data_IF_293386233818
#
_entry.id   IF_293386233818
#
_cell.length_a   1.000
_cell.length_b   1.000
_cell.length_c   1.000
_cell.angle_alpha   90.00
_cell.angle_beta   90.00
_cell.angle_gamma   90.00
#
_symmetry.space_group_name_H-M   'P 1'
#
loop_
_entity.id
_entity.type
_entity.pdbx_description
1 polymer ?
#
# COMPACT_ATOMS: atom_id res chain seq x y z
N UNK A 1 -1.83 -15.38 13.02
CA UNK A 1 -3.46 -15.73 12.50
C UNK A 1 -3.30 -17.20 13.10
N UNK A 2 -2.29 -18.22 12.78
CA UNK A 2 -2.78 -19.27 13.26
C UNK A 2 -2.72 -19.60 14.94
N UNK A 3 -1.85 -18.80 15.48
CA UNK A 3 -1.54 -18.79 16.67
C UNK A 3 -3.01 -18.70 17.83
N UNK A 4 -3.02 -17.63 16.79
CA UNK A 4 -4.93 -16.78 17.31
C UNK A 4 -6.40 -17.85 17.60
N UNK A 5 -5.48 -18.42 16.14
CA UNK A 5 -7.07 -19.26 15.98
C UNK A 5 -6.85 -20.64 16.69
N UNK A 6 -5.62 -21.01 16.82
CA UNK A 6 -5.61 -21.89 18.60
C UNK A 6 -6.03 -21.97 19.32
N UNK A 7 -5.57 -20.53 19.88
CA UNK A 7 -5.53 -20.44 21.49
C UNK A 7 -7.15 -20.22 21.81
N UNK A 8 -7.91 -19.40 20.24
CA UNK A 8 -9.46 -19.52 20.46
C UNK A 8 -10.23 -21.12 20.83
N UNK A 9 -9.47 -21.88 19.81
CA UNK A 9 -9.60 -22.90 19.80
C UNK A 9 -9.47 -24.25 21.16
N UNK A 10 -8.30 -23.68 21.72
CA UNK A 10 -8.06 -24.60 22.98
C UNK A 10 -8.86 -24.11 24.15
N UNK A 11 -9.23 -22.59 24.31
CA UNK A 11 -9.98 -22.02 25.13
C UNK A 11 -11.91 -22.62 25.17
N UNK A 12 -12.02 -22.91 23.59
CA UNK A 12 -13.44 -23.33 23.63
C UNK A 12 -13.88 -24.78 23.73
N UNK A 13 -12.47 -25.22 23.60
CA UNK A 13 -12.60 -26.99 24.07
C UNK A 13 -13.25 -27.31 25.45
N UNK A 14 -12.45 -26.37 26.49
CA UNK A 14 -12.67 -26.31 28.10
C UNK A 14 -13.98 -25.39 28.51
N UNK A 15 -14.66 -25.05 27.42
CA UNK A 15 -16.15 -24.36 27.73
C UNK A 15 -16.89 -25.27 27.29
N UNK A 16 -16.87 -26.31 26.72
CA UNK A 16 -17.53 -27.43 26.13
C UNK A 16 -17.90 -28.33 27.56
N UNK A 17 -17.20 -27.73 29.10
CA UNK A 17 -18.08 -28.69 30.05
C UNK A 17 -19.69 -28.02 30.35
N UNK A 18 -20.51 -29.25 30.60
CA UNK A 18 -21.78 -29.03 30.75
C UNK A 18 -22.11 -28.22 31.64
N UNK A 19 -21.08 -27.45 32.21
CA UNK A 19 -21.62 -26.27 33.77
C UNK A 19 -21.70 -25.01 33.12
N UNK A 20 -21.08 -24.77 31.58
CA UNK A 20 -21.17 -23.60 30.87
C UNK A 20 -22.57 -23.35 29.76
N UNK A 21 -23.71 -23.38 30.11
CA UNK A 21 -24.74 -23.43 29.11
C UNK A 21 -24.83 -21.94 28.92
N UNK A 22 -25.10 -21.60 27.19
CA UNK A 22 -25.07 -19.83 27.22
C UNK A 22 -23.69 -19.18 27.80
N UNK A 23 -23.17 -19.53 27.56
CA UNK A 23 -21.72 -18.28 28.01
C UNK A 23 -21.92 -17.73 26.88
N UNK A 24 -21.56 -16.39 27.08
CA UNK A 24 -21.22 -15.23 26.20
C UNK A 24 -19.39 -15.08 26.48
N UNK A 25 -19.23 -14.47 25.00
CA UNK A 25 -17.47 -14.66 25.37
C UNK A 25 -17.75 -13.28 24.49
N UNK A 26 -16.13 -12.47 25.06
CA UNK A 26 -15.78 -10.70 23.93
C UNK A 26 -14.33 -11.51 24.45
N UNK A 27 -13.72 -11.27 23.14
CA UNK A 27 -12.40 -10.84 22.67
C UNK A 27 -11.92 -9.84 22.67
N UNK A 28 -10.75 -9.41 23.09
CA UNK A 28 -9.71 -7.91 23.39
C UNK A 28 -8.65 -8.30 22.42
N UNK A 29 -8.43 -7.94 21.80
CA UNK A 29 -6.70 -8.21 21.08
C UNK A 29 -6.31 -7.27 20.70
N UNK A 30 -5.14 -6.93 20.93
CA UNK A 30 -4.10 -5.76 20.61
C UNK A 30 -3.22 -5.96 19.68
N UNK A 31 -2.62 -5.31 18.75
CA UNK A 31 -2.08 -5.56 17.72
C UNK A 31 -1.59 -4.26 17.04
N UNK A 32 -0.15 -4.43 16.55
CA UNK A 32 0.02 -3.97 15.48
C UNK A 32 0.21 -4.31 14.01
N UNK A 33 -0.36 -5.28 13.95
CA UNK A 33 -0.92 -5.56 12.81
C UNK A 33 -1.72 -5.03 11.74
N UNK A 34 -1.60 -4.10 10.49
CA UNK A 34 -2.75 -3.89 9.86
C UNK A 34 -3.42 -4.50 9.09
N UNK A 35 -2.89 -5.90 8.61
CA UNK A 35 -3.57 -6.86 7.97
C UNK A 35 -4.31 -7.37 8.86
N UNK A 36 -4.54 -8.10 10.09
CA UNK A 36 -5.45 -8.07 11.07
C UNK A 36 -6.51 -7.13 11.06
N UNK A 37 -6.06 -5.65 11.24
CA UNK A 37 -7.08 -4.36 11.08
C UNK A 37 -7.79 -4.44 10.31
N UNK A 38 -7.10 -4.80 9.02
CA UNK A 38 -7.79 -4.84 7.66
C UNK A 38 -9.41 -5.33 7.42
N UNK A 39 -9.19 -6.72 8.02
CA UNK A 39 -10.48 -8.11 8.49
C UNK A 39 -11.31 -7.73 9.67
N UNK A 40 -10.73 -7.09 10.56
CA UNK A 40 -12.43 -6.95 11.66
C UNK A 40 -13.20 -5.73 10.52
N UNK A 41 -14.41 -5.72 11.06
CA UNK A 41 -15.04 -4.75 10.92
C UNK A 41 -15.25 -3.56 11.60
N UNK A 42 -15.30 -2.62 11.11
CA UNK A 42 -15.72 -1.70 11.33
C UNK A 42 -16.62 -1.11 13.08
N UNK A 43 -16.39 -0.32 13.69
CA UNK A 43 -16.93 -0.22 14.81
C UNK A 43 -16.28 -1.06 15.86
N UNK A 44 -15.64 -1.85 15.89
CA UNK A 44 -14.71 -3.12 16.02
C UNK A 44 -13.20 -2.82 16.64
N UNK A 45 -12.48 -1.42 16.37
CA UNK A 45 -11.44 -1.17 16.04
C UNK A 45 -10.73 0.03 16.86
N UNK A 46 -10.59 0.33 18.01
CA UNK A 46 -10.13 1.44 18.46
C UNK A 46 -8.71 1.54 18.58
N UNK A 47 -8.04 2.64 18.47
CA UNK A 47 -7.51 3.44 18.07
C UNK A 47 -6.47 3.52 19.47
N UNK A 48 -5.81 4.06 20.01
CA UNK A 48 -5.05 4.25 21.20
C UNK A 48 -3.50 5.20 21.38
N UNK A 49 -4.16 6.32 21.94
CA UNK A 49 -2.81 7.04 21.53
C UNK A 49 -2.35 8.11 22.48
N UNK A 50 -1.21 8.21 23.04
CA UNK A 50 -0.48 9.23 24.06
C UNK A 50 -0.51 10.38 24.04
N UNK A 51 -1.01 11.49 24.67
CA UNK A 51 -1.10 13.01 24.57
C UNK A 51 -1.01 13.39 26.00
N UNK A 52 -0.25 13.95 25.98
CA UNK A 52 0.32 14.53 27.21
C UNK A 52 0.22 14.29 28.75
N UNK A 53 0.44 13.13 29.07
CA UNK A 53 0.37 11.65 29.65
C UNK A 53 -0.68 11.31 29.92
N UNK A 54 -1.50 11.29 29.02
CA UNK A 54 -3.17 10.66 28.62
C UNK A 54 -3.04 10.14 27.59
N UNK A 55 -3.71 9.00 27.81
CA UNK A 55 -4.63 7.62 26.88
C UNK A 55 -5.57 8.71 26.16
N UNK A 56 -5.63 8.87 24.93
CA UNK A 56 -6.81 9.16 24.16
C UNK A 56 -7.10 8.16 23.49
N UNK A 57 -8.40 7.70 23.01
CA UNK A 57 -9.43 6.83 22.31
C UNK A 57 -9.82 7.29 21.57
N UNK A 58 -9.63 6.42 20.05
CA UNK A 58 -10.41 6.88 18.84
C UNK A 58 -11.00 5.45 18.24
N UNK A 59 -12.17 5.69 17.67
CA UNK A 59 -13.03 4.35 17.30
C UNK A 59 -12.50 4.86 15.02
N UNK A 60 -12.03 3.85 15.05
CA UNK A 60 -11.33 3.73 13.55
C UNK A 60 -11.72 2.72 13.08
N UNK A 61 -12.08 3.10 11.54
CA UNK A 61 -12.43 2.31 10.40
C UNK A 61 -11.20 1.58 9.40
N UNK A 62 -11.40 0.06 9.05
CA UNK A 62 -9.78 -0.52 9.00
C UNK A 62 -10.46 -1.77 7.85
N UNK A 63 -11.87 -1.92 8.15
CA UNK A 63 -12.18 -2.71 7.04
C UNK A 63 -11.94 -2.52 5.89
N UNK A 64 -11.52 -3.59 5.08
CA UNK A 64 -10.89 -3.45 3.60
C UNK A 64 -10.21 -2.24 3.10
N UNK A 65 -9.61 -1.59 4.61
CA UNK A 65 -8.72 -0.31 3.79
C UNK A 65 -7.52 -0.58 3.46
N UNK A 66 -7.09 0.15 2.55
CA UNK A 66 -5.68 0.20 2.23
C UNK A 66 -4.39 0.01 3.29
N UNK A 67 -4.34 -1.23 3.69
CA UNK A 67 -2.94 -1.13 4.54
C UNK A 67 -1.77 -0.38 4.83
N UNK A 68 -1.45 0.27 3.76
CA UNK A 68 -0.40 1.20 3.56
C UNK A 68 -0.92 2.73 4.50
N UNK A 69 -2.50 3.13 4.38
CA UNK A 69 -3.09 3.66 4.59
C UNK A 69 -3.39 3.33 6.50
N UNK A 70 -3.40 2.09 6.98
CA UNK A 70 -3.92 1.82 8.13
C UNK A 70 -2.68 2.24 8.79
N UNK A 71 -1.51 1.90 8.13
CA UNK A 71 0.05 2.14 9.47
C UNK A 71 0.44 3.25 9.05
N UNK A 72 -0.16 4.62 7.99
CA UNK A 72 0.00 5.63 8.29
C UNK A 72 -0.91 6.46 9.13
N UNK A 73 -1.69 5.86 9.39
CA UNK A 73 -3.04 6.69 10.31
C UNK A 73 -2.82 6.34 11.41
N UNK A 74 -2.63 5.01 11.75
CA UNK A 74 -3.30 4.24 13.04
C UNK A 74 -1.80 3.56 13.96
N UNK A 75 -0.91 3.96 13.15
CA UNK A 75 0.51 3.09 13.66
C UNK A 75 1.44 4.11 14.17
N UNK A 76 1.13 6.06 14.05
CA UNK A 76 1.90 6.65 14.09
C UNK A 76 3.16 6.70 13.46
N UNK A 77 3.43 6.08 12.38
CA UNK A 77 4.55 6.53 11.54
C UNK A 77 4.48 7.71 10.39
N UNK A 78 5.73 8.51 10.63
CA UNK A 78 5.54 9.91 9.91
C UNK A 78 5.51 9.16 8.41
N UNK A 79 5.87 8.67 7.66
CA UNK A 79 5.88 8.19 5.91
C UNK A 79 4.82 6.89 6.26
N UNK A 80 4.29 7.04 4.76
CA UNK A 80 3.81 5.64 4.45
C UNK A 80 4.73 4.59 3.89
N UNK A 81 5.91 5.41 3.32
CA UNK A 81 6.84 4.51 2.58
C UNK A 81 7.91 4.63 3.98
N UNK A 82 8.90 3.73 3.65
CA UNK A 82 10.36 3.93 4.44
C UNK A 82 10.96 5.49 4.02
N UNK A 83 11.80 6.27 4.96
CA UNK A 83 12.13 7.23 4.42
C UNK A 83 13.20 7.98 3.34
N UNK A 84 13.93 6.49 3.13
CA UNK A 84 14.85 6.57 1.64
C UNK A 84 13.87 6.19 0.85
N UNK A 85 13.14 5.42 0.56
CA UNK A 85 11.99 5.66 -0.78
C UNK A 85 11.55 6.94 -0.61
N UNK A 86 10.87 7.28 0.15
CA UNK A 86 10.39 8.95 -0.12
C UNK A 86 11.08 9.88 0.03
N UNK A 87 12.42 9.68 -0.15
CA UNK A 87 13.61 10.61 -0.71
C UNK A 87 13.54 10.80 -1.92
N UNK A 88 13.88 9.15 -2.66
CA UNK A 88 13.88 9.09 -3.67
C UNK A 88 12.53 9.21 -4.74
N UNK A 89 11.51 9.12 -4.03
CA UNK A 89 10.63 9.45 -5.23
C UNK A 89 10.28 11.26 -4.67
N UNK A 90 10.71 11.88 -3.92
CA UNK A 90 10.42 12.82 -4.05
C UNK A 90 11.98 13.74 -4.99
N UNK A 91 12.67 12.98 -5.24
CA UNK A 91 13.66 13.59 -6.34
C UNK A 91 13.24 13.25 -7.54
N UNK A 92 12.94 12.47 -7.61
CA UNK A 92 12.01 12.07 -9.40
C UNK A 92 10.76 13.28 -9.42
N UNK A 93 10.23 13.56 -8.54
CA UNK A 93 9.10 14.42 -8.93
C UNK A 93 9.79 15.91 -8.96
N UNK A 94 10.63 16.10 -8.08
CA UNK A 94 11.61 17.43 -7.77
C UNK A 94 11.83 17.81 -9.59
N UNK A 95 12.15 16.31 -9.93
CA UNK A 95 13.27 16.48 -11.55
C UNK A 95 12.31 16.90 -12.82
N UNK A 96 10.94 16.21 -12.62
CA UNK A 96 9.89 16.49 -13.25
C UNK A 96 9.28 16.91 -13.31
N UNK A 97 9.08 17.89 -12.18
CA UNK A 97 8.67 19.13 -12.28
C UNK A 97 9.27 20.45 -12.93
N UNK A 98 10.74 20.54 -12.85
CA UNK A 98 11.23 21.31 -13.68
C UNK A 98 10.83 21.32 -15.20
N UNK A 99 10.94 23.29 -15.47
CA UNK A 99 10.30 23.51 -16.89
C UNK A 99 11.22 22.39 -17.90
N UNK A 100 12.12 22.46 -18.19
CA UNK A 100 13.39 22.09 -18.91
C UNK A 100 14.27 21.09 -17.92
N UNK A 101 14.20 19.60 -18.29
CA UNK A 101 15.55 18.27 -18.28
C UNK A 101 15.98 18.25 -19.14
N UNK A 102 17.72 17.67 -18.83
CA UNK A 102 18.12 17.50 -19.92
C UNK A 102 18.03 15.95 -20.26
N UNK A 103 18.55 15.69 -21.63
CA UNK A 103 18.42 14.48 -21.96
C UNK A 103 18.75 12.79 -21.28
N UNK A 104 20.05 13.73 -20.69
CA UNK A 104 20.60 12.39 -19.84
C UNK A 104 20.17 12.23 -18.35
N UNK A 105 19.31 13.64 -17.96
CA UNK A 105 18.79 12.95 -16.69
C UNK A 105 17.28 12.22 -16.89
N UNK A 106 16.63 12.36 -18.25
CA UNK A 106 15.68 11.88 -18.60
C UNK A 106 15.87 10.40 -18.45
N UNK A 107 16.81 9.98 -19.19
CA UNK A 107 17.02 8.36 -19.23
C UNK A 107 17.50 7.83 -17.78
N UNK A 108 18.59 8.25 -16.84
CA UNK A 108 18.48 8.36 -15.36
C UNK A 108 17.23 8.56 -14.90
N UNK A 109 16.29 9.07 -14.82
CA UNK A 109 15.25 9.33 -13.95
C UNK A 109 14.09 8.13 -14.58
N UNK A 110 14.35 7.66 -16.19
CA UNK A 110 13.21 6.55 -16.53
C UNK A 110 14.09 5.37 -15.90
N UNK A 111 14.95 4.99 -15.75
CA UNK A 111 15.94 3.94 -14.74
C UNK A 111 15.54 3.74 -13.54
N UNK A 112 15.21 5.08 -13.04
CA UNK A 112 14.78 4.42 -11.09
C UNK A 112 13.40 4.62 -11.52
N UNK A 113 12.53 5.29 -12.12
CA UNK A 113 10.80 4.80 -12.05
C UNK A 113 10.67 3.35 -12.48
N UNK A 114 11.74 2.78 -13.15
CA UNK A 114 11.57 1.62 -13.24
C UNK A 114 11.88 0.56 -12.26
N UNK A 115 12.58 0.95 -11.65
CA UNK A 115 12.69 0.27 -9.97
C UNK A 115 11.81 -0.04 -9.10
N UNK A 116 10.69 1.32 -9.37
CA UNK A 116 9.18 1.43 -8.59
C UNK A 116 8.30 -0.14 -8.54
N UNK A 117 8.32 -0.34 -7.33
CA UNK A 117 7.55 -2.27 -7.46
C UNK A 117 6.03 -1.90 -7.18
N UNK A 118 5.77 -0.06 -7.02
CA UNK A 118 4.24 0.49 -6.83
C UNK A 118 3.65 0.86 -8.05
N UNK A 119 2.91 -0.18 -8.65
CA UNK A 119 2.04 0.29 -10.36
C UNK A 119 1.43 1.57 -9.84
N UNK A 120 0.59 1.92 -9.48
CA UNK A 120 0.54 3.28 -9.45
C UNK A 120 1.19 4.26 -9.02
N UNK A 121 1.90 4.14 -8.60
CA UNK A 121 3.35 5.36 -8.24
C UNK A 121 3.99 5.72 -9.93
N UNK A 122 4.72 4.52 -10.31
CA UNK A 122 5.32 3.83 -11.62
C UNK A 122 5.02 4.57 -12.41
N UNK A 123 3.41 4.26 -12.72
CA UNK A 123 2.52 4.61 -13.72
C UNK A 123 2.51 6.31 -13.88
N UNK A 124 1.96 6.72 -12.78
CA UNK A 124 1.73 8.08 -12.80
C UNK A 124 3.49 8.98 -13.03
N UNK A 125 4.47 8.03 -12.65
CA UNK A 125 5.76 8.79 -13.12
C UNK A 125 6.32 9.09 -14.34
N UNK A 126 5.81 7.75 -15.02
CA UNK A 126 6.20 7.47 -16.09
C UNK A 126 5.11 8.66 -17.02
N UNK A 127 3.58 9.12 -16.47
CA UNK A 127 3.14 9.63 -17.32
C UNK A 127 3.62 11.43 -17.38
N UNK A 128 4.03 11.42 -16.35
CA UNK A 128 4.68 13.11 -16.01
C UNK A 128 6.00 12.60 -16.70
N UNK A 129 6.93 12.20 -17.28
CA UNK A 129 7.74 11.74 -17.78
C UNK A 129 7.40 12.25 -19.23
N UNK A 130 6.43 11.21 -19.36
CA UNK A 130 6.15 11.20 -21.02
C UNK A 130 5.67 12.74 -21.59
N UNK A 131 5.63 13.92 -20.44
CA UNK A 131 4.85 15.16 -20.81
C UNK A 131 6.02 15.75 -21.10
N UNK A 132 7.35 15.32 -20.67
CA UNK A 132 8.22 16.44 -20.67
C UNK A 132 8.92 15.59 -21.79
N UNK A 133 8.92 14.56 -22.88
CA UNK A 133 9.44 13.82 -23.71
C UNK A 133 8.86 14.04 -24.89
N UNK A 134 9.96 14.04 -26.25
CA UNK A 134 9.36 13.97 -27.03
C UNK A 134 8.26 13.19 -28.12
N UNK A 135 7.12 13.34 -29.12
CA UNK A 135 6.23 11.89 -29.76
C UNK A 135 6.71 10.70 -29.78
N UNK A 136 7.86 10.63 -30.48
CA UNK A 136 8.28 9.48 -30.40
C UNK A 136 8.63 8.86 -29.55
N UNK A 137 9.73 9.47 -28.61
CA UNK A 137 9.65 8.91 -27.14
C UNK A 137 8.49 8.52 -26.61
N UNK A 138 7.62 9.25 -26.53
CA UNK A 138 6.44 8.75 -26.01
C UNK A 138 5.45 7.45 -26.59
N UNK A 139 5.54 7.29 -27.87
CA UNK A 139 5.42 6.19 -27.91
C UNK A 139 5.99 4.60 -27.77
N UNK A 140 7.46 4.76 -27.42
CA UNK A 140 8.45 3.88 -26.86
C UNK A 140 8.09 3.94 -25.84
N UNK A 141 7.23 4.59 -24.64
CA UNK A 141 7.43 4.79 -23.24
C UNK A 141 5.92 4.03 -23.12
N UNK A 142 5.07 4.37 -23.82
CA UNK A 142 3.70 3.49 -24.09
C UNK A 142 3.64 2.13 -24.42
N UNK A 143 4.86 1.59 -25.21
CA UNK A 143 4.45 0.36 -25.45
C UNK A 143 5.57 -0.39 -24.58
N UNK A 144 6.63 0.32 -23.57
CA UNK A 144 7.12 -0.52 -22.34
C UNK A 144 6.01 -0.83 -21.12
N UNK A 145 5.15 0.25 -21.16
CA UNK A 145 3.94 -0.06 -20.07
C UNK A 145 3.24 -1.16 -20.44
N UNK A 146 2.93 -1.59 -21.55
CA UNK A 146 2.07 -3.23 -22.13
C UNK A 146 2.75 -4.09 -21.95
N UNK A 147 2.05 -4.83 -21.20
CA UNK A 147 2.28 -6.44 -21.18
C UNK A 147 2.61 -7.08 -22.41
N UNK A 148 3.60 -7.98 -22.18
CA UNK A 148 4.02 -9.19 -22.80
C UNK A 148 2.48 -10.03 -24.24
N UNK A 149 1.60 -9.61 -23.26
CA UNK A 149 0.29 -10.16 -24.32
C UNK A 149 -0.59 -9.08 -25.16
N UNK A 150 -0.53 -7.75 -24.83
CA UNK A 150 -0.71 -6.28 -25.07
C UNK A 150 0.24 -6.31 -26.52
N UNK A 151 1.34 -6.55 -26.55
CA UNK A 151 2.44 -6.60 -27.39
C UNK A 151 2.26 -7.78 -28.42
N UNK A 152 1.58 -8.49 -27.86
CA UNK A 152 1.81 -9.58 -29.23
C UNK A 152 0.35 -9.61 -30.11
N UNK A 153 -0.68 -9.12 -28.92
CA UNK A 153 -1.81 -8.42 -29.69
C UNK A 153 -2.10 -7.33 -30.82
N UNK A 154 -0.64 -6.55 -30.82
CA UNK A 154 -0.87 -5.41 -31.30
C UNK A 154 0.52 -5.62 -32.85
N UNK A 155 1.15 -6.55 -32.25
CA UNK A 155 1.85 -7.39 -33.30
C UNK A 155 1.29 -7.85 -34.64
N UNK A 156 0.34 -8.74 -34.04
CA UNK A 156 -0.84 -9.65 -35.16
C UNK A 156 -1.71 -8.47 -36.09
N UNK A 157 -2.06 -7.64 -35.38
CA UNK A 157 -3.17 -6.35 -36.03
C UNK A 157 -2.06 -5.14 -37.05
N UNK A 158 -0.91 -5.46 -36.64
CA UNK A 158 -0.03 -4.59 -37.79
C UNK A 158 0.93 -5.01 -38.89
N UNK A 159 0.67 -7.02 -38.51
CA UNK A 159 0.53 -7.66 -39.65
C UNK A 159 -0.08 -7.74 -40.61
N UNK A 160 -1.69 -7.16 -40.74
CA UNK A 160 -2.44 -7.75 -41.58
C UNK A 160 -2.99 -6.11 -42.38
#
# INVERSE_FOLDING_TARGET
MVQLLSLCCTYFLDTASPSYQNATFQFIITTHSPFILSDIKNHNVISLKEYNGKVISKQVDTFAKNIQRIIYEEMETSDIYGSFAQSKLNKIINILNQPTISPTLIEQTKIEIQTINEPIIRNKLNQMLSEKVSPNEKIKLLISDLTSEELELLKNNLSE
#
